data_IF_436252834715
#
_entry.id   IF_436252834715
#
_cell.length_a   1.000
_cell.length_b   1.000
_cell.length_c   1.000
_cell.angle_alpha   90.00
_cell.angle_beta   90.00
_cell.angle_gamma   90.00
#
_symmetry.space_group_name_H-M   'P 1'
#
loop_
_entity.id
_entity.type
_entity.pdbx_description
1 polymer ?
#
# COMPACT_ATOMS: atom_id res chain seq x y z
N UNK A 1 -21.01 11.00 -7.91
CA UNK A 1 -19.24 12.12 -8.05
C UNK A 1 -17.73 10.84 -8.40
N UNK A 2 -17.45 9.70 -7.59
CA UNK A 2 -17.09 8.79 -8.27
C UNK A 2 -16.84 8.56 -9.67
N UNK A 3 -17.75 7.90 -9.98
CA UNK A 3 -17.85 7.32 -11.40
C UNK A 3 -17.76 8.80 -12.29
N UNK A 4 -18.49 9.66 -12.31
CA UNK A 4 -17.82 10.95 -12.77
C UNK A 4 -16.79 11.37 -12.72
N UNK A 5 -16.06 11.32 -11.87
CA UNK A 5 -14.12 11.35 -12.24
C UNK A 5 -14.00 10.44 -12.65
N UNK A 6 -13.95 9.16 -12.33
CA UNK A 6 -13.43 7.81 -13.77
C UNK A 6 -13.48 7.84 -15.00
N UNK A 7 -14.71 8.71 -15.07
CA UNK A 7 -15.12 8.67 -16.72
C UNK A 7 -14.73 10.13 -17.16
N UNK A 8 -14.33 11.48 -16.64
CA UNK A 8 -13.49 12.65 -16.79
C UNK A 8 -12.41 11.94 -16.97
N UNK A 9 -11.45 11.63 -16.12
CA UNK A 9 -10.25 11.25 -16.49
C UNK A 9 -9.75 10.36 -17.27
N UNK A 10 -10.50 8.94 -17.80
CA UNK A 10 -10.43 8.51 -19.00
C UNK A 10 -10.29 9.46 -20.00
N UNK A 11 -11.67 10.41 -19.92
CA UNK A 11 -11.91 10.92 -21.42
C UNK A 11 -10.47 11.85 -21.59
N UNK A 12 -9.54 12.58 -20.55
CA UNK A 12 -8.19 13.06 -20.28
C UNK A 12 -7.03 12.33 -20.43
N UNK A 13 -7.24 10.84 -20.91
CA UNK A 13 -6.25 9.70 -21.01
C UNK A 13 -5.40 9.55 -19.47
N UNK A 14 -6.00 9.87 -18.63
CA UNK A 14 -5.32 9.59 -17.06
C UNK A 14 -6.26 8.31 -16.65
N UNK A 15 -5.27 7.34 -16.18
CA UNK A 15 -5.39 5.51 -16.13
C UNK A 15 -5.75 5.93 -14.42
N UNK A 16 -6.71 5.06 -13.88
CA UNK A 16 -6.86 5.08 -12.42
C UNK A 16 -5.25 4.24 -12.18
N UNK A 17 -4.70 4.24 -11.47
CA UNK A 17 -3.64 3.61 -11.27
C UNK A 17 -3.93 2.45 -9.34
N UNK A 18 -4.74 3.73 -8.30
CA UNK A 18 -5.07 3.23 -7.34
C UNK A 18 -6.18 3.94 -7.14
N UNK A 19 -6.97 3.47 -5.82
CA UNK A 19 -8.44 3.82 -5.93
C UNK A 19 -8.71 5.49 -5.34
N UNK A 20 -8.11 6.09 -5.53
CA UNK A 20 -8.09 7.67 -4.95
C UNK A 20 -7.31 8.59 -6.09
N UNK A 21 -6.40 7.87 -6.95
CA UNK A 21 -5.51 8.89 -7.75
C UNK A 21 -5.60 8.30 -9.15
N UNK A 22 -5.06 9.35 -10.04
CA UNK A 22 -5.26 9.00 -11.88
C UNK A 22 -3.75 9.54 -11.92
N UNK A 23 -2.96 8.71 -13.29
CA UNK A 23 -1.96 9.34 -13.98
C UNK A 23 -1.88 9.30 -15.59
N UNK A 24 -1.21 9.78 -15.99
CA UNK A 24 -0.88 9.60 -17.28
C UNK A 24 0.06 8.23 -17.04
N UNK A 25 0.14 7.26 -18.18
CA UNK A 25 0.91 6.07 -18.52
C UNK A 25 2.70 6.23 -17.45
N UNK A 26 2.93 5.67 -16.90
CA UNK A 26 4.00 5.95 -16.44
C UNK A 26 4.75 7.42 -16.19
N UNK A 27 3.70 8.26 -15.75
CA UNK A 27 3.90 9.29 -14.47
C UNK A 27 2.77 8.69 -13.07
N UNK A 28 2.80 7.90 -13.07
CA UNK A 28 1.99 7.13 -11.50
C UNK A 28 3.23 7.43 -10.31
N UNK A 29 2.64 8.04 -9.37
CA UNK A 29 3.47 8.37 -8.23
C UNK A 29 4.13 7.18 -7.39
N UNK A 30 5.69 7.12 -7.66
CA UNK A 30 5.96 6.07 -7.13
C UNK A 30 6.09 6.12 -5.42
N UNK A 31 6.05 7.29 -4.85
CA UNK A 31 5.82 6.92 -3.43
C UNK A 31 4.50 6.24 -2.80
N UNK A 32 3.16 6.66 -3.55
CA UNK A 32 2.29 6.27 -3.18
C UNK A 32 2.14 4.74 -3.64
N UNK A 33 3.51 4.00 -4.65
CA UNK A 33 2.69 2.87 -4.77
C UNK A 33 3.68 1.84 -4.37
N UNK A 34 5.21 2.96 -3.71
CA UNK A 34 5.93 1.96 -2.80
C UNK A 34 5.64 1.69 -2.04
N UNK A 35 4.66 2.82 -0.95
CA UNK A 35 3.69 2.34 0.23
C UNK A 35 2.52 1.78 -0.01
N UNK A 36 1.60 1.71 -0.86
CA UNK A 36 1.02 0.52 -1.51
C UNK A 36 1.12 -0.81 -1.84
N UNK A 37 2.67 -1.04 -2.13
CA UNK A 37 3.10 -2.31 -2.30
C UNK A 37 3.70 -3.09 -1.08
N UNK A 38 3.28 -2.05 -0.21
CA UNK A 38 4.63 -1.88 1.52
C UNK A 38 5.38 -2.33 1.04
N UNK A 39 6.13 -1.82 0.39
CA UNK A 39 7.92 -1.58 0.45
C UNK A 39 8.57 -0.75 1.42
N UNK A 40 10.19 -1.25 1.51
CA UNK A 40 10.44 -0.27 2.27
C UNK A 40 11.16 1.39 1.75
N UNK A 41 10.95 2.26 2.76
CA UNK A 41 10.99 3.95 2.37
C UNK A 41 11.54 4.39 3.62
N UNK A 42 12.32 5.62 3.58
CA UNK A 42 12.95 6.39 4.33
C UNK A 42 12.00 7.66 4.29
N UNK A 43 11.82 7.93 5.41
CA UNK A 43 10.99 9.16 6.31
C UNK A 43 11.86 9.62 6.47
N UNK A 44 12.06 11.34 5.90
CA UNK A 44 12.67 12.53 6.14
C UNK A 44 11.87 13.82 6.29
N UNK A 45 12.74 14.39 7.00
CA UNK A 45 11.92 15.78 7.95
C UNK A 45 11.11 15.21 8.96
N UNK A 46 10.81 16.07 9.68
CA UNK A 46 9.97 16.42 11.04
C UNK A 46 8.44 16.08 10.65
N UNK A 47 8.24 15.14 11.77
CA UNK A 47 7.11 14.24 11.80
C UNK A 47 6.70 12.73 10.15
N UNK A 48 8.01 12.94 9.72
CA UNK A 48 8.06 11.77 8.65
C UNK A 48 7.75 10.48 9.22
N UNK A 49 7.23 9.37 8.76
CA UNK A 49 7.42 8.14 9.31
C UNK A 49 8.26 7.59 7.82
N UNK A 50 9.29 6.28 8.21
CA UNK A 50 9.91 5.38 8.07
C UNK A 50 9.12 3.93 8.13
N UNK A 51 10.11 2.84 6.68
CA UNK A 51 9.53 1.85 7.02
C UNK A 51 11.11 0.91 5.90
N UNK A 52 11.73 0.55 7.66
CA UNK A 52 13.02 -0.14 6.65
C UNK A 52 13.54 -1.85 7.03
N UNK A 53 13.60 -2.82 6.41
CA UNK A 53 13.89 -3.89 7.01
C UNK A 53 12.84 -4.14 8.30
N UNK A 54 11.70 -4.20 7.93
CA UNK A 54 10.90 -4.57 9.01
C UNK A 54 10.62 -3.61 10.36
N UNK A 55 11.38 -2.50 10.37
CA UNK A 55 11.42 -1.73 11.54
C UNK A 55 10.49 -0.02 11.37
N UNK A 56 9.66 0.21 11.47
CA UNK A 56 9.16 1.73 11.53
C UNK A 56 9.72 2.48 12.41
N UNK A 57 10.15 3.95 12.03
CA UNK A 57 10.33 4.57 12.78
C UNK A 57 9.40 6.35 12.65
N UNK A 58 9.36 6.80 13.56
CA UNK A 58 8.12 7.50 13.64
C UNK A 58 9.37 9.10 14.07
N UNK A 59 9.47 10.12 13.21
CA UNK A 59 10.12 11.11 13.19
C UNK A 59 9.34 12.09 14.28
N UNK A 60 10.47 13.00 15.02
CA UNK A 60 9.64 14.04 16.14
C UNK A 60 9.24 14.97 15.20
N UNK A 61 7.75 15.39 15.76
CA UNK A 61 6.85 16.01 14.91
C UNK A 61 7.23 17.74 14.62
N UNK A 62 7.65 18.40 16.36
CA UNK A 62 8.37 19.45 16.29
C UNK A 62 9.67 19.42 15.81
N UNK A 63 9.46 20.93 15.21
CA UNK A 63 11.41 20.58 14.36
C UNK A 63 12.15 20.91 15.46
N UNK A 64 12.01 22.01 16.91
CA UNK A 64 13.21 21.67 18.14
C UNK A 64 13.48 20.50 18.21
N UNK A 65 12.59 19.19 18.52
CA UNK A 65 12.75 17.90 18.86
C UNK A 65 13.17 16.90 18.14
N UNK A 66 12.83 17.28 16.85
CA UNK A 66 13.52 16.83 15.49
C UNK A 66 15.10 17.01 15.43
N UNK A 67 15.08 18.39 15.87
CA UNK A 67 16.71 18.35 15.95
C UNK A 67 17.89 18.01 17.04
N UNK A 68 17.05 18.25 18.08
CA UNK A 68 17.41 17.76 19.23
C UNK A 68 17.77 16.31 19.55
N UNK A 69 16.99 15.33 18.80
CA UNK A 69 17.20 13.99 19.22
C UNK A 69 18.16 13.53 18.02
N UNK A 70 18.42 14.23 17.07
CA UNK A 70 19.40 14.25 16.03
C UNK A 70 20.89 14.99 17.01
N UNK A 71 20.75 15.54 17.59
CA UNK A 71 21.74 16.04 18.40
C UNK A 71 22.36 14.87 19.13
N UNK A 72 21.75 14.17 19.44
CA UNK A 72 21.45 13.65 21.21
C UNK A 72 22.15 12.33 20.45
N UNK A 73 21.29 11.42 19.37
CA UNK A 73 21.20 9.96 19.52
C UNK A 73 21.63 9.59 17.63
N UNK A 74 21.91 11.11 17.34
CA UNK A 74 22.22 10.18 15.54
C UNK A 74 21.01 10.39 14.50
N UNK A 75 19.65 10.47 15.34
CA UNK A 75 18.62 9.63 14.65
C UNK A 75 17.19 10.82 15.67
N UNK A 76 16.42 10.88 14.22
CA UNK A 76 15.02 12.37 14.97
C UNK A 76 14.31 11.34 15.49
N UNK A 77 14.58 10.03 15.36
CA UNK A 77 13.13 9.00 15.98
C UNK A 77 12.85 9.35 17.20
N UNK A 78 11.56 9.46 17.49
CA UNK A 78 10.55 9.24 18.98
C UNK A 78 10.11 8.48 18.86
N UNK A 79 9.85 7.51 18.32
CA UNK A 79 9.32 6.23 18.27
C UNK A 79 10.05 5.34 17.36
N UNK A 80 10.22 3.93 17.49
CA UNK A 80 10.65 2.46 16.70
C UNK A 80 9.66 1.28 16.69
N UNK A 81 9.06 0.61 16.06
CA UNK A 81 8.36 -0.56 15.64
C UNK A 81 8.76 -1.44 15.58
N UNK A 82 9.14 -2.64 15.70
CA UNK A 82 9.50 -3.68 14.73
C UNK A 82 7.84 -4.64 14.23
N UNK A 83 7.95 -4.45 12.95
CA UNK A 83 6.42 -5.04 12.31
C UNK A 83 6.86 -6.57 12.49
N UNK A 84 6.27 -7.32 13.30
CA UNK A 84 6.43 -8.74 12.79
C UNK A 84 6.02 -9.55 11.63
N UNK A 85 6.06 -10.59 11.03
CA UNK A 85 5.79 -11.40 9.41
C UNK A 85 4.71 -10.59 9.48
N UNK A 86 3.36 -11.40 10.62
CA UNK A 86 1.99 -11.46 10.83
C UNK A 86 0.99 -10.22 10.21
N UNK A 87 1.92 -9.21 10.81
CA UNK A 87 1.68 -7.55 10.47
C UNK A 87 2.08 -7.41 9.16
N UNK A 88 3.07 -7.76 8.53
CA UNK A 88 3.75 -7.26 7.39
C UNK A 88 2.69 -8.29 6.06
N UNK A 89 2.61 -8.97 6.85
CA UNK A 89 1.80 -9.76 5.30
C UNK A 89 -0.16 -9.50 5.51
N UNK A 90 -0.29 -8.93 6.42
CA UNK A 90 -1.53 -8.48 6.87
C UNK A 90 -1.61 -6.84 6.25
N UNK A 91 -0.64 -6.27 6.30
CA UNK A 91 -0.37 -4.79 5.89
C UNK A 91 0.11 -4.68 3.89
N UNK A 92 0.40 -6.01 3.54
CA UNK A 92 0.70 -6.17 2.09
C UNK A 92 -0.98 -6.30 1.38
N UNK A 93 -1.68 -7.29 1.79
CA UNK A 93 -2.89 -7.33 1.72
C UNK A 93 -3.76 -6.03 1.44
N UNK A 94 -3.93 -5.30 2.98
CA UNK A 94 -4.90 -4.26 3.05
C UNK A 94 -4.32 -2.80 2.16
N UNK A 95 -3.10 -3.02 1.66
CA UNK A 95 -2.72 -1.89 0.69
C UNK A 95 -2.58 -2.45 -0.61
N UNK A 96 -2.33 -2.80 -0.50
CA UNK A 96 -2.03 -4.14 -2.21
C UNK A 96 -3.28 -3.72 -2.79
N UNK A 97 -4.49 -3.96 -2.17
CA UNK A 97 -6.00 -4.29 -2.76
C UNK A 97 -6.43 -2.32 -2.47
N UNK A 98 -5.31 -1.53 -2.18
CA UNK A 98 -5.77 -0.28 -2.87
C UNK A 98 -5.77 -0.14 -4.49
N UNK A 99 -4.92 -0.58 -5.03
CA UNK A 99 -4.16 -0.74 -6.52
C UNK A 99 -4.81 -1.26 -7.47
N UNK A 100 -5.28 -0.71 -8.70
CA UNK A 100 -6.36 -1.36 -9.66
C UNK A 100 -5.25 -2.85 -9.89
N UNK A 101 -4.18 -3.01 -10.33
CA UNK A 101 -3.25 -4.54 -9.98
C UNK A 101 -3.73 -5.26 -8.92
N UNK A 102 -4.52 -4.77 -7.94
CA UNK A 102 -4.36 -5.53 -6.73
C UNK A 102 -3.49 -6.29 -6.22
N UNK A 103 -2.83 -7.31 -5.48
CA UNK A 103 -2.19 -8.11 -5.01
C UNK A 103 -2.11 -9.48 -5.80
N UNK A 104 -1.11 -9.66 -6.39
CA UNK A 104 -0.18 -10.94 -7.14
C UNK A 104 0.16 -11.90 -6.29
N UNK A 105 -0.84 -13.03 -6.11
CA UNK A 105 -0.30 -14.39 -5.53
C UNK A 105 1.43 -14.67 -5.06
N UNK A 106 1.74 -14.94 -6.36
CA UNK A 106 3.02 -15.12 -6.45
C UNK A 106 3.99 -13.70 -5.92
N UNK A 107 3.94 -12.89 -6.22
CA UNK A 107 4.48 -11.58 -5.88
C UNK A 107 4.65 -12.13 -4.13
N UNK A 108 3.44 -12.31 -3.44
CA UNK A 108 3.07 -12.49 -2.37
C UNK A 108 4.18 -13.87 -1.69
N UNK A 109 3.61 -14.35 -2.30
CA UNK A 109 3.98 -16.30 -1.90
C UNK A 109 5.89 -15.99 -2.10
N UNK A 110 6.54 -15.19 -2.75
CA UNK A 110 7.65 -15.11 -2.71
C UNK A 110 8.31 -14.34 -2.16
N UNK A 111 7.42 -12.74 -1.12
CA UNK A 111 8.03 -12.28 -0.11
C UNK A 111 7.64 -12.78 0.98
N UNK A 112 6.57 -13.66 1.04
CA UNK A 112 6.39 -13.72 2.47
C UNK A 112 6.59 -15.90 2.42
N UNK A 113 6.55 -16.39 1.69
CA UNK A 113 7.09 -17.47 1.64
C UNK A 113 5.94 -18.43 1.89
N UNK A 114 4.54 -18.03 1.91
CA UNK A 114 3.42 -18.47 2.13
C UNK A 114 2.40 -17.91 0.49
N UNK A 115 1.53 -18.59 0.32
CA UNK A 115 0.66 -18.00 -0.65
C UNK A 115 -0.98 -17.01 0.13
N UNK A 116 -1.32 -15.88 -0.61
CA UNK A 116 -2.53 -15.51 0.39
C UNK A 116 -3.23 -16.10 0.89
N UNK A 117 -4.03 -16.91 -0.48
CA UNK A 117 -4.97 -18.05 0.02
C UNK A 117 -5.06 -18.49 1.43
N UNK A 118 -3.44 -19.72 1.64
CA UNK A 118 -3.39 -19.94 2.50
C UNK A 118 -3.82 -19.48 3.81
N UNK A 119 -3.30 -18.15 3.66
CA UNK A 119 -3.58 -17.16 4.81
C UNK A 119 -4.61 -16.83 5.20
N UNK A 120 -5.34 -16.42 4.60
CA UNK A 120 -6.32 -15.14 4.36
C UNK A 120 -8.21 -15.79 3.89
N UNK A 121 -8.04 -16.43 3.31
CA UNK A 121 -9.18 -16.82 2.40
C UNK A 121 -9.77 -18.33 2.69
N UNK A 122 -9.91 -18.94 3.70
CA UNK A 122 -10.53 -20.13 3.99
C UNK A 122 -11.88 -20.42 3.97
N UNK A 123 -12.88 -18.78 4.44
CA UNK A 123 -13.83 -18.69 3.99
C UNK A 123 -14.96 -17.58 3.08
N UNK A 124 -13.35 -16.68 3.18
CA UNK A 124 -13.57 -15.11 2.46
C UNK A 124 -14.07 -14.81 1.15
N UNK A 125 -13.32 -15.72 0.40
CA UNK A 125 -13.80 -15.45 -1.33
C UNK A 125 -14.89 -16.35 -1.74
N UNK A 126 -15.12 -17.46 -1.01
CA UNK A 126 -16.86 -17.89 -0.84
C UNK A 126 -18.17 -17.41 -0.27
N UNK A 127 -17.86 -16.22 0.39
CA UNK A 127 -18.82 -15.53 0.93
C UNK A 127 -19.25 -14.42 -0.44
N UNK A 128 -17.72 -13.93 -0.66
CA UNK A 128 -17.46 -13.06 -2.04
C UNK A 128 -18.07 -13.42 -2.98
N UNK A 129 -18.13 -14.86 -3.87
CA UNK A 129 -18.81 -14.97 -5.02
C UNK A 129 -20.17 -15.16 -4.72
N UNK A 130 -20.61 -15.80 -3.35
CA UNK A 130 -22.03 -15.97 -3.40
C UNK A 130 -22.58 -14.45 -3.49
N UNK A 131 -22.08 -13.56 -2.76
CA UNK A 131 -22.91 -12.01 -2.15
C UNK A 131 -22.17 -11.25 -4.17
N UNK A 132 -22.16 -11.84 -5.32
CA UNK A 132 -21.85 -11.24 -5.88
C UNK A 132 -22.38 -10.32 -6.69
N UNK A 133 -22.31 -8.96 -6.20
CA UNK A 133 -22.87 -7.51 -6.31
C UNK A 133 -23.26 -7.14 -8.20
N UNK A 134 -24.50 -7.14 -8.67
CA UNK A 134 -24.67 -7.17 -9.65
C UNK A 134 -24.39 -5.79 -10.53
N UNK A 135 -23.93 -4.30 -9.34
CA UNK A 135 -22.78 -3.38 -10.04
C UNK A 135 -21.57 -3.67 -9.92
N UNK A 136 -20.45 -4.84 -9.94
CA UNK A 136 -19.73 -5.13 -10.19
C UNK A 136 -19.29 -5.63 -11.69
N UNK A 137 -19.16 -4.04 -12.49
CA UNK A 137 -18.32 -4.41 -14.10
C UNK A 137 -17.33 -5.27 -14.05
N UNK A 138 -17.28 -6.35 -14.88
CA UNK A 138 -16.55 -7.61 -14.79
C UNK A 138 -15.29 -6.90 -15.63
N UNK A 139 -14.44 -6.48 -14.51
CA UNK A 139 -12.76 -6.44 -14.29
C UNK A 139 -12.52 -8.41 -15.28
N UNK A 140 -12.47 -8.38 -16.53
CA UNK A 140 -12.08 -9.48 -16.75
C UNK A 140 -10.54 -9.51 -16.53
N UNK A 141 -10.37 -10.58 -15.22
CA UNK A 141 -9.32 -10.93 -15.09
C UNK A 141 -8.54 -11.83 -16.18
N UNK A 142 -8.00 -11.45 -17.11
CA UNK A 142 -7.03 -12.12 -18.07
C UNK A 142 -6.12 -12.77 -17.39
N UNK A 143 -6.12 -13.86 -16.86
CA UNK A 143 -5.26 -14.91 -16.84
C UNK A 143 -4.48 -15.08 -17.90
N UNK A 144 -3.01 -14.66 -17.72
CA UNK A 144 -2.24 -14.26 -18.94
C UNK A 144 -0.95 -14.87 -17.85
#
# INVERSE_FOLDING_TARGET
MYELVMDEMERHGLKQYEISNYAKPGFESQHNLTYWSNEDYFGFGAGAHGYVDGIRNVNAGPVKHYLELIDQTGFPYKETHQVTKSRANRKEMFLGLRKIEGVKSADFQAKYGAAPEALFFSTVLEDLEEKKRPHCKKMTWGYV
#
